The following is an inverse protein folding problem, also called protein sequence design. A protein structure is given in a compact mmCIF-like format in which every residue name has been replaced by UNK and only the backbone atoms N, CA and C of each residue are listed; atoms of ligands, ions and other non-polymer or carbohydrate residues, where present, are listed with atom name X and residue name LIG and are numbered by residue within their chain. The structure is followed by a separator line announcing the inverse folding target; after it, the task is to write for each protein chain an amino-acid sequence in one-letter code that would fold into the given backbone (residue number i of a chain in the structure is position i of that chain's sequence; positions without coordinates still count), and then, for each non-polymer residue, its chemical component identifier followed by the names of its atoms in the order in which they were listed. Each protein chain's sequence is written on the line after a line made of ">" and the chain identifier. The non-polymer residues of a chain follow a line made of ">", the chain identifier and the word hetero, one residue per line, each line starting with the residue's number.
data_IF_446919730070
#
_entry.id   IF_446919730070
#
_cell.length_a   1.000
_cell.length_b   1.000
_cell.length_c   1.000
_cell.angle_alpha   90.00
_cell.angle_beta   90.00
_cell.angle_gamma   90.00
#
_symmetry.space_group_name_H-M   'P 1'
#
loop_
_entity.id
_entity.type
_entity.pdbx_description
1 polymer ?
#
# COMPACT_ATOMS: atom_id res chain seq x y z
N UNK A 1 -8.42 -27.46 62.25
CA UNK A 1 -9.95 -26.79 61.23
C UNK A 1 -9.05 -26.55 59.76
N UNK A 2 -9.11 -27.61 58.74
CA UNK A 2 -8.29 -27.00 57.28
C UNK A 2 -9.93 -26.68 56.71
N UNK A 3 -9.76 -25.12 56.22
CA UNK A 3 -10.69 -25.08 54.92
C UNK A 3 -9.63 -25.06 53.72
N UNK A 4 -10.91 -26.18 53.09
CA UNK A 4 -9.70 -26.06 51.67
C UNK A 4 -10.40 -24.93 50.71
N UNK A 5 -10.39 -24.46 50.24
CA UNK A 5 -10.61 -23.75 49.00
C UNK A 5 -10.57 -24.42 47.20
N UNK A 6 -12.03 -24.63 46.87
CA UNK A 6 -12.33 -24.92 45.68
C UNK A 6 -12.44 -23.38 45.03
N UNK A 7 -11.29 -23.59 44.01
CA UNK A 7 -11.58 -22.77 42.79
C UNK A 7 -12.16 -23.28 41.65
N UNK A 8 -12.83 -22.58 41.15
CA UNK A 8 -13.73 -23.13 39.95
C UNK A 8 -13.28 -22.01 38.83
N UNK A 9 -12.57 -22.56 37.62
CA UNK A 9 -12.25 -21.97 36.31
C UNK A 9 -12.85 -22.05 36.08
N UNK A 10 -13.84 -21.03 34.97
CA UNK A 10 -14.79 -20.90 34.77
C UNK A 10 -13.86 -20.77 33.00
N UNK A 11 -13.98 -21.79 32.08
CA UNK A 11 -13.81 -21.57 30.75
C UNK A 11 -14.62 -20.97 30.13
N UNK A 12 -14.40 -19.98 29.78
CA UNK A 12 -14.95 -18.81 28.46
C UNK A 12 -14.64 -19.27 27.07
N UNK A 13 -15.42 -19.79 26.53
CA UNK A 13 -15.22 -20.37 25.47
C UNK A 13 -15.39 -19.07 24.12
N UNK A 14 -14.33 -18.41 24.00
CA UNK A 14 -14.56 -17.19 22.72
C UNK A 14 -14.98 -17.95 21.68
N UNK A 15 -15.95 -17.55 20.82
CA UNK A 15 -16.33 -18.42 19.63
C UNK A 15 -15.51 -17.58 18.65
N UNK A 16 -14.92 -18.42 17.57
CA UNK A 16 -14.03 -18.46 16.84
C UNK A 16 -14.90 -18.05 15.94
N UNK A 17 -14.96 -16.81 15.19
CA UNK A 17 -15.57 -16.31 14.10
C UNK A 17 -14.56 -17.02 12.65
N UNK A 18 -15.01 -18.15 12.13
CA UNK A 18 -14.34 -18.54 11.02
C UNK A 18 -14.47 -17.37 9.96
N UNK A 19 -13.34 -16.58 9.70
CA UNK A 19 -13.59 -15.26 8.39
C UNK A 19 -12.96 -16.13 7.50
N UNK A 20 -14.13 -16.57 6.55
CA UNK A 20 -13.83 -16.94 5.12
C UNK A 20 -13.44 -16.39 4.31
N UNK A 21 -11.69 -16.67 4.05
CA UNK A 21 -10.90 -16.72 3.41
C UNK A 21 -11.17 -16.20 2.32
N UNK A 22 -11.63 -14.86 1.44
CA UNK A 22 -12.15 -14.47 -0.03
C UNK A 22 -11.20 -15.34 -0.95
N UNK A 23 -11.76 -16.38 -1.57
CA UNK A 23 -11.33 -17.28 -2.71
C UNK A 23 -10.95 -16.31 -3.94
N UNK A 24 -9.46 -16.27 -3.81
CA UNK A 24 -8.81 -15.67 -4.72
C UNK A 24 -8.87 -16.38 -6.16
N UNK A 25 -8.94 -15.68 -7.42
CA UNK A 25 -9.17 -16.21 -8.15
C UNK A 25 -8.07 -16.61 -9.09
N UNK A 26 -7.12 -17.62 -9.31
CA UNK A 26 -5.80 -17.69 -9.73
C UNK A 26 -5.60 -16.84 -11.76
N UNK A 27 -4.37 -16.38 -11.66
CA UNK A 27 -4.34 -15.66 -12.92
C UNK A 27 -4.95 -16.85 -14.10
N UNK A 28 -5.56 -16.07 -15.31
CA UNK A 28 -5.33 -17.06 -16.54
C UNK A 28 -4.29 -17.36 -17.28
N UNK A 29 -4.18 -18.58 -17.78
CA UNK A 29 -2.85 -18.83 -18.52
C UNK A 29 -2.27 -17.57 -19.55
N UNK A 30 -3.46 -17.23 -20.21
CA UNK A 30 -3.55 -16.20 -21.06
C UNK A 30 -2.88 -15.18 -20.89
N UNK A 31 -2.20 -14.43 -19.36
CA UNK A 31 -1.75 -13.83 -18.74
C UNK A 31 0.03 -14.19 -18.57
N UNK A 32 0.07 -15.35 -18.60
CA UNK A 32 1.35 -16.53 -19.07
C UNK A 32 2.24 -15.95 -19.83
N UNK A 33 1.66 -16.71 -21.44
CA UNK A 33 2.37 -16.80 -22.41
C UNK A 33 2.54 -15.39 -23.14
N UNK A 34 3.42 -14.85 -23.47
CA UNK A 34 3.78 -14.03 -24.68
C UNK A 34 4.01 -14.75 -25.81
N UNK A 35 2.47 -14.98 -26.64
CA UNK A 35 2.40 -15.53 -27.72
C UNK A 35 2.43 -14.59 -28.97
N UNK A 36 2.04 -15.25 -30.60
CA UNK A 36 1.31 -14.96 -31.13
C UNK A 36 -0.13 -14.53 -30.90
N UNK A 37 -0.54 -14.86 -30.51
CA UNK A 37 -2.12 -15.13 -29.54
C UNK A 37 -2.32 -14.52 -28.37
N UNK A 38 -1.05 -13.40 -27.92
CA UNK A 38 -1.55 -13.06 -26.81
C UNK A 38 -2.28 -11.71 -26.63
N UNK A 39 -2.95 -11.85 -25.84
CA UNK A 39 -3.84 -10.26 -25.49
C UNK A 39 -3.82 -9.75 -24.22
N UNK A 40 -3.54 -8.24 -24.63
CA UNK A 40 -3.50 -7.40 -23.42
C UNK A 40 -4.85 -7.54 -22.45
N UNK A 41 -4.39 -8.18 -21.07
CA UNK A 41 -5.25 -8.29 -20.16
C UNK A 41 -6.13 -7.05 -20.11
N UNK A 42 -7.16 -6.94 -19.30
CA UNK A 42 -7.92 -5.58 -19.15
C UNK A 42 -7.45 -5.11 -17.26
N UNK A 43 -6.90 -4.35 -16.90
CA UNK A 43 -6.82 -3.99 -15.48
C UNK A 43 -7.97 -4.59 -14.61
N UNK A 44 -7.96 -5.03 -14.11
CA UNK A 44 -8.18 -5.36 -12.69
C UNK A 44 -9.11 -4.21 -11.81
N UNK A 45 -9.89 -4.44 -11.16
CA UNK A 45 -10.64 -3.56 -9.85
C UNK A 45 -9.75 -4.19 -8.90
N UNK A 46 -9.43 -2.62 -8.18
CA UNK A 46 -8.43 -3.21 -7.01
C UNK A 46 -9.21 -3.36 -5.75
N UNK A 47 -8.73 -3.90 -4.68
CA UNK A 47 -9.67 -3.35 -3.25
C UNK A 47 -9.06 -2.18 -2.96
N UNK A 48 -10.03 -1.06 -2.43
CA UNK A 48 -9.72 0.20 -2.07
C UNK A 48 -9.33 0.53 -0.69
N UNK A 49 -9.82 0.32 -0.06
CA UNK A 49 -10.09 0.44 1.73
C UNK A 49 -9.32 -0.92 2.33
N UNK A 50 -7.69 -0.74 2.63
CA UNK A 50 -7.17 -1.66 3.50
C UNK A 50 -6.14 -0.52 4.27
N UNK A 51 -5.83 -1.73 5.09
CA UNK A 51 -4.48 -1.19 5.45
C UNK A 51 -3.29 -2.19 5.77
N UNK A 52 -2.21 -1.74 6.18
CA UNK A 52 -0.88 -2.45 5.40
C UNK A 52 0.08 -1.63 5.90
N UNK A 53 1.20 -2.90 6.60
CA UNK A 53 2.53 -2.62 6.46
C UNK A 53 3.58 -2.61 4.83
N UNK A 54 4.96 -1.79 5.69
CA UNK A 54 5.59 -1.28 3.91
C UNK A 54 6.80 -1.53 4.81
N UNK A 55 7.52 -1.78 3.69
CA UNK A 55 9.36 -2.01 3.62
C UNK A 55 9.24 -0.45 2.29
N UNK A 56 10.22 0.45 2.59
CA UNK A 56 10.19 0.91 1.01
C UNK A 56 11.80 1.23 1.09
N UNK A 57 12.37 0.72 0.04
CA UNK A 57 13.68 1.40 -0.38
C UNK A 57 13.66 2.46 -1.04
N UNK A 58 14.48 3.19 -0.82
CA UNK A 58 14.31 5.09 -1.75
C UNK A 58 15.87 5.06 -2.15
N UNK A 59 16.18 5.26 -3.51
CA UNK A 59 17.66 5.82 -3.48
C UNK A 59 17.23 7.02 -4.61
N UNK A 60 18.07 8.32 -4.13
CA UNK A 60 18.24 9.40 -5.13
C UNK A 60 19.75 9.59 -5.26
N UNK A 61 20.04 10.78 -5.60
CA UNK A 61 21.78 11.48 -5.99
C UNK A 61 22.78 10.83 -4.85
N UNK A 62 22.46 11.15 -3.66
CA UNK A 62 23.51 11.20 -2.65
C UNK A 62 23.22 10.29 -1.69
N UNK A 63 22.06 9.34 -1.20
CA UNK A 63 21.63 8.61 -0.12
C UNK A 63 20.90 7.34 -0.74
N UNK A 64 21.19 6.06 -0.05
CA UNK A 64 19.70 5.05 -0.18
C UNK A 64 19.64 5.36 1.53
N UNK A 65 18.13 4.71 1.24
CA UNK A 65 18.06 4.63 2.77
C UNK A 65 16.76 3.34 2.80
N UNK A 66 16.27 2.41 4.13
CA UNK A 66 15.35 1.80 4.11
C UNK A 66 14.67 2.59 5.25
N UNK A 67 13.25 2.37 4.72
CA UNK A 67 12.02 3.26 5.79
C UNK A 67 10.94 1.67 5.88
N UNK A 68 10.01 1.52 6.75
CA UNK A 68 9.36 0.51 7.19
C UNK A 68 7.88 1.40 8.03
N UNK A 69 7.14 1.38 7.36
CA UNK A 69 5.68 2.08 8.17
C UNK A 69 4.67 1.09 8.34
N UNK A 70 3.33 1.76 8.03
CA UNK A 70 2.31 1.63 8.10
C UNK A 70 1.03 2.55 7.13
N UNK A 71 0.36 1.78 6.54
CA UNK A 71 -0.54 3.04 5.55
C UNK A 71 -2.04 2.36 6.10
N UNK A 72 -2.76 3.82 5.98
CA UNK A 72 -4.62 3.05 5.77
C UNK A 72 -4.91 4.08 4.65
N UNK A 73 -4.87 3.39 3.57
CA UNK A 73 -5.64 3.98 2.31
C UNK A 73 -7.21 3.56 2.86
N UNK A 74 -7.65 5.21 2.28
CA UNK A 74 -9.24 5.25 2.42
C UNK A 74 -10.02 5.91 1.42
N UNK A 75 -9.88 5.54 0.31
CA UNK A 75 -10.33 6.42 -0.70
C UNK A 75 -11.94 6.99 -0.82
N UNK A 76 -12.78 6.25 -0.20
CA UNK A 76 -14.02 6.62 0.72
C UNK A 76 -14.73 7.83 1.47
N UNK A 77 -12.72 8.15 2.43
CA UNK A 77 -12.79 9.73 3.43
C UNK A 77 -12.09 10.41 2.37
N UNK A 78 -11.38 10.32 0.85
CA UNK A 78 -10.27 10.79 0.41
C UNK A 78 -9.03 10.71 1.03
N UNK A 79 -8.64 9.88 1.85
CA UNK A 79 -7.13 9.65 2.58
C UNK A 79 -6.48 8.76 2.78
N UNK A 80 -4.90 9.21 3.15
CA UNK A 80 -3.96 8.13 3.09
C UNK A 80 -3.87 8.33 3.96
N UNK A 81 -3.54 7.59 5.17
CA UNK A 81 -2.84 7.97 6.61
C UNK A 81 -1.26 7.40 6.28
N UNK A 82 -0.23 7.58 6.99
CA UNK A 82 1.04 7.08 6.58
C UNK A 82 1.50 7.15 8.29
N UNK A 83 2.37 6.21 9.09
CA UNK A 83 3.08 6.21 9.98
C UNK A 83 4.23 5.67 9.66
N UNK A 84 5.69 6.52 9.66
CA UNK A 84 6.81 5.89 9.33
C UNK A 84 7.80 6.56 10.54
N UNK A 85 9.39 6.22 10.75
CA UNK A 85 10.13 6.94 11.19
C UNK A 85 10.80 8.12 10.44
N UNK A 86 10.85 9.03 10.46
CA UNK A 86 11.14 9.98 9.92
C UNK A 86 12.75 11.14 10.75
N UNK A 87 13.59 11.22 10.41
CA UNK A 87 14.46 11.79 11.00
C UNK A 87 14.90 11.06 12.26
N UNK A 88 14.88 9.81 12.29
CA UNK A 88 15.32 9.46 13.69
C UNK A 88 13.96 9.24 14.44
N UNK A 89 12.79 10.24 14.17
CA UNK A 89 11.88 10.03 15.10
C UNK A 89 10.35 9.38 14.33
N UNK A 90 9.07 8.68 15.42
CA UNK A 90 8.16 8.64 14.61
C UNK A 90 7.07 9.47 13.87
N UNK A 91 6.61 9.51 12.67
CA UNK A 91 5.85 10.88 12.04
C UNK A 91 4.58 10.19 11.56
N UNK A 92 3.35 10.78 11.40
CA UNK A 92 2.16 10.71 11.20
C UNK A 92 1.89 11.62 9.90
N UNK A 93 1.67 10.94 8.85
CA UNK A 93 1.35 12.06 8.00
C UNK A 93 -0.37 11.78 6.73
N UNK A 94 -0.87 12.55 7.24
CA UNK A 94 -2.47 12.41 6.72
C UNK A 94 -2.42 13.45 5.55
N UNK A 95 -2.73 12.79 4.01
CA UNK A 95 -2.27 13.15 2.66
C UNK A 95 -3.97 13.20 2.42
N UNK A 96 -4.47 14.41 2.47
CA UNK A 96 -5.93 14.78 2.08
C UNK A 96 -6.13 14.66 0.45
N UNK A 97 -6.66 13.81 0.08
CA UNK A 97 -6.60 14.04 -1.46
C UNK A 97 -8.06 14.62 -2.25
N UNK A 98 -8.79 14.78 -1.29
CA UNK A 98 -10.20 15.72 -1.32
C UNK A 98 -9.53 17.37 -1.21
N UNK A 99 -8.56 17.63 -1.23
CA UNK A 99 -8.23 19.34 -1.13
C UNK A 99 -6.56 18.88 -1.81
N UNK A 100 -6.78 19.28 -2.78
CA UNK A 100 -5.46 18.69 -3.91
C UNK A 100 -5.45 20.30 -4.85
N UNK A 101 -4.12 20.81 -4.84
CA UNK A 101 -3.58 22.11 -5.42
C UNK A 101 -3.63 21.81 -6.92
N UNK A 102 -4.17 23.28 -7.78
CA UNK A 102 -4.18 23.15 -9.59
C UNK A 102 -3.10 21.93 -9.95
N UNK A 103 -1.52 21.90 -9.30
CA UNK A 103 -0.33 21.43 -10.00
C UNK A 103 -0.37 19.90 -9.22
N UNK A 104 -1.68 20.07 -8.75
CA UNK A 104 -1.35 18.34 -8.13
C UNK A 104 -0.65 18.13 -6.65
N UNK A 105 -0.32 19.14 -5.73
CA UNK A 105 -0.10 19.09 -4.78
C UNK A 105 -1.16 18.63 -3.92
N UNK A 106 -0.86 17.64 -2.62
CA UNK A 106 -1.94 17.18 -1.57
C UNK A 106 -1.59 18.01 -0.53
N UNK A 107 -2.98 18.25 0.26
CA UNK A 107 -2.97 18.78 1.57
C UNK A 107 -2.09 17.27 2.51
N UNK A 108 -1.16 17.66 3.16
CA UNK A 108 -0.85 17.04 4.39
C UNK A 108 -0.64 17.66 5.98
N UNK A 109 -1.36 17.21 6.77
CA UNK A 109 -1.01 17.13 8.11
C UNK A 109 -0.24 16.32 8.46
N UNK A 110 1.36 16.55 9.14
CA UNK A 110 2.04 15.82 9.64
C UNK A 110 2.29 16.06 10.75
N UNK A 111 2.86 15.00 11.92
CA UNK A 111 3.35 15.24 13.40
C UNK A 111 3.87 14.07 13.46
N UNK A 112 5.79 15.19 13.97
CA UNK A 112 6.43 14.47 14.14
C UNK A 112 6.78 14.39 15.59
N UNK A 113 7.23 12.90 16.17
CA UNK A 113 7.18 12.98 17.85
C UNK A 113 8.41 12.78 18.27
N UNK A 114 9.38 13.79 18.13
CA UNK A 114 10.57 14.78 18.93
C UNK A 114 10.70 14.59 20.46
N UNK A 115 10.86 13.82 20.92
CA UNK A 115 11.32 14.50 22.33
C UNK A 115 9.69 14.40 23.04
N UNK A 116 9.36 15.41 24.44
CA UNK A 116 7.76 15.60 25.04
C UNK A 116 6.76 16.47 24.32
N UNK A 117 7.19 17.19 23.07
CA UNK A 117 6.06 17.74 22.55
C UNK A 117 5.94 17.33 20.97
N UNK A 118 5.15 16.83 20.66
CA UNK A 118 5.07 17.12 18.87
C UNK A 118 4.81 18.29 18.28
N UNK A 119 6.10 17.94 17.09
CA UNK A 119 5.56 18.95 16.26
C UNK A 119 4.36 18.88 15.12
N UNK A 120 3.84 19.36 14.66
CA UNK A 120 2.72 19.69 14.07
C UNK A 120 2.65 20.89 13.00
N UNK A 121 2.76 20.02 11.44
CA UNK A 121 3.09 20.58 9.96
C UNK A 121 1.82 20.48 9.19
N UNK A 122 1.20 21.80 8.39
CA UNK A 122 0.47 21.38 7.81
C UNK A 122 0.63 22.02 6.52
N UNK A 123 0.88 21.68 5.23
CA UNK A 123 0.77 22.28 4.30
C UNK A 123 0.47 21.23 2.76
N UNK A 124 0.40 21.84 1.45
CA UNK A 124 0.49 21.17 0.19
C UNK A 124 2.10 20.46 -0.22
N UNK A 125 2.11 19.33 -0.67
CA UNK A 125 3.08 17.99 -0.52
C UNK A 125 3.13 17.29 -1.93
N UNK A 126 4.14 17.28 -2.58
CA UNK A 126 4.09 15.81 -3.60
C UNK A 126 4.36 14.65 -2.71
N UNK A 127 3.14 14.10 -2.86
CA UNK A 127 2.85 13.11 -1.64
C UNK A 127 3.63 11.66 -2.76
N UNK A 128 4.29 10.82 -1.95
CA UNK A 128 4.90 9.46 -2.38
C UNK A 128 3.90 8.30 -2.12
N UNK A 129 2.57 8.82 -1.56
CA UNK A 129 1.56 7.46 -1.29
C UNK A 129 0.53 7.93 -2.50
N UNK A 130 0.58 7.33 -3.07
CA UNK A 130 -0.84 7.80 -3.61
C UNK A 130 -1.93 6.69 -3.20
N UNK A 131 -3.07 7.33 -3.85
CA UNK A 131 -4.97 7.12 -3.03
C UNK A 131 -5.01 6.22 -4.17
N UNK A 132 -4.78 4.69 -3.78
CA UNK A 132 -5.48 3.78 -4.56
C UNK A 132 -6.95 3.38 -4.54
N UNK A 133 -8.10 4.48 -5.85
CA UNK A 133 -9.29 4.00 -5.56
C UNK A 133 -9.50 2.38 -6.53
N UNK A 134 -10.54 2.01 -6.31
CA UNK A 134 -10.94 0.81 -6.61
C UNK A 134 -10.54 0.84 -8.41
N UNK A 135 -10.68 1.69 -9.17
CA UNK A 135 -10.33 1.79 -10.48
C UNK A 135 -9.51 2.16 -11.36
N UNK A 136 -7.79 2.58 -9.64
CA UNK A 136 -7.23 3.18 -10.56
C UNK A 136 -6.19 2.81 -11.45
N UNK A 137 -5.90 1.47 -11.18
CA UNK A 137 -5.77 0.88 -13.19
C UNK A 137 -6.09 1.18 -14.28
N UNK A 138 -7.20 1.07 -13.99
CA UNK A 138 -8.24 1.74 -15.26
C UNK A 138 -8.15 2.85 -15.59
N UNK A 139 -8.37 4.02 -14.81
CA UNK A 139 -8.18 4.94 -14.69
C UNK A 139 -6.93 5.02 -15.08
N UNK A 140 -6.03 4.93 -15.18
CA UNK A 140 -4.32 5.29 -15.60
C UNK A 140 -4.22 4.35 -16.64
N UNK A 141 -5.10 3.59 -17.16
CA UNK A 141 -4.98 2.82 -18.66
C UNK A 141 -3.88 1.72 -18.64
N UNK A 142 -3.68 1.51 -16.99
CA UNK A 142 -2.62 0.56 -16.96
C UNK A 142 -2.43 -0.57 -17.99
N UNK A 143 -1.16 -0.86 -18.43
CA UNK A 143 -0.52 -2.14 -19.18
C UNK A 143 -0.34 -3.16 -18.28
N UNK A 144 -0.36 -4.23 -18.77
CA UNK A 144 0.08 -5.50 -17.85
C UNK A 144 1.37 -5.85 -18.42
N UNK A 145 2.66 -5.83 -17.30
CA UNK A 145 3.69 -5.94 -17.69
C UNK A 145 4.17 -7.22 -17.39
N UNK A 146 3.20 -8.16 -16.89
CA UNK A 146 3.68 -9.38 -16.67
C UNK A 146 3.93 -10.19 -15.25
N UNK A 147 4.07 -11.11 -14.96
CA UNK A 147 4.12 -12.08 -13.32
C UNK A 147 4.98 -12.27 -13.22
N UNK A 148 5.33 -11.88 -12.07
CA UNK A 148 6.74 -11.73 -11.33
C UNK A 148 6.04 -12.09 -9.73
N UNK A 149 7.46 -12.35 -9.18
CA UNK A 149 8.11 -12.56 -7.79
C UNK A 149 8.07 -11.31 -6.86
N UNK A 150 7.23 -11.29 -5.60
CA UNK A 150 7.43 -10.42 -4.76
C UNK A 150 7.89 -10.34 -3.64
N UNK A 151 8.55 -10.00 -2.40
CA UNK A 151 9.04 -10.43 -1.43
C UNK A 151 7.37 -10.32 -0.49
N UNK A 152 7.06 -11.02 0.43
CA UNK A 152 5.89 -11.21 1.41
C UNK A 152 4.75 -11.68 0.83
N UNK A 153 5.00 -12.03 -0.67
CA UNK A 153 4.11 -12.25 -1.05
C UNK A 153 3.98 -14.28 -1.90
N UNK A 154 2.77 -14.66 -1.37
CA UNK A 154 2.97 -16.43 -2.03
C UNK A 154 2.32 -16.61 -3.45
N UNK A 155 3.72 -16.62 -4.25
CA UNK A 155 3.12 -16.90 -5.62
C UNK A 155 3.66 -15.65 -6.54
N UNK A 156 3.01 -15.50 -8.01
CA UNK A 156 3.27 -14.62 -8.56
C UNK A 156 1.89 -13.79 -8.52
N UNK A 157 2.57 -12.63 -8.86
CA UNK A 157 1.67 -11.15 -8.94
C UNK A 157 2.07 -10.96 -9.90
N UNK A 158 0.62 -9.87 -10.21
CA UNK A 158 0.77 -9.07 -11.74
C UNK A 158 1.21 -7.80 -11.60
N UNK A 159 1.83 -7.57 -12.20
CA UNK A 159 2.51 -6.13 -12.56
C UNK A 159 1.98 -5.33 -13.62
N UNK A 160 1.58 -4.12 -13.11
CA UNK A 160 0.37 -2.89 -13.80
C UNK A 160 1.40 -1.55 -14.16
N UNK A 161 2.16 -1.21 -15.46
CA UNK A 161 2.67 -0.36 -15.63
C UNK A 161 1.89 0.91 -16.02
N UNK A 162 2.15 2.27 -15.28
CA UNK A 162 1.26 2.96 -15.81
C UNK A 162 2.60 4.76 -15.69
N UNK A 163 1.76 5.30 -16.43
CA UNK A 163 2.69 6.64 -16.41
C UNK A 163 1.59 7.78 -15.15
N UNK A 164 2.04 8.02 -14.34
CA UNK A 164 1.59 8.66 -12.87
C UNK A 164 1.33 9.99 -13.80
N UNK A 165 0.37 10.90 -13.57
CA UNK A 165 0.31 12.33 -13.99
C UNK A 165 1.26 12.36 -14.93
N UNK A 166 1.14 11.35 -16.43
CA UNK A 166 1.67 11.43 -17.39
C UNK A 166 3.33 12.24 -17.42
N UNK A 167 4.04 11.60 -16.10
CA UNK A 167 5.51 11.72 -16.21
C UNK A 167 6.31 10.98 -15.53
N UNK A 168 5.32 10.03 -14.49
CA UNK A 168 6.07 9.35 -13.21
C UNK A 168 5.74 7.86 -13.49
N UNK A 169 6.47 6.98 -14.12
CA UNK A 169 6.35 5.85 -14.62
C UNK A 169 6.30 5.22 -13.24
N UNK A 170 5.61 4.29 -13.24
CA UNK A 170 4.98 3.33 -11.80
C UNK A 170 4.65 1.84 -11.73
N UNK A 171 5.04 1.58 -11.71
CA UNK A 171 4.38 0.09 -11.53
C UNK A 171 3.80 -0.52 -10.56
N UNK A 172 2.56 -1.14 -10.39
CA UNK A 172 1.53 -1.59 -9.23
C UNK A 172 1.55 -3.17 -9.31
N UNK A 173 1.57 -3.53 -7.97
CA UNK A 173 1.70 -5.29 -8.20
C UNK A 173 0.65 -5.53 -7.66
N UNK A 174 -0.39 -6.40 -8.07
CA UNK A 174 -1.78 -6.74 -7.77
C UNK A 174 -1.63 -8.51 -7.89
N UNK A 175 -1.88 -8.98 -6.37
CA UNK A 175 -2.05 -10.90 -6.34
C UNK A 175 -3.26 -10.70 -6.64
N UNK A 176 -3.49 -12.40 -6.82
CA UNK A 176 -4.96 -13.03 -6.99
C UNK A 176 -6.04 -12.46 -6.68
N UNK A 177 -6.56 -11.95 -5.50
CA UNK A 177 -7.56 -11.48 -4.79
C UNK A 177 -7.26 -9.81 -4.90
N UNK A 178 -6.99 -9.00 -5.96
CA UNK A 178 -7.00 -8.06 -6.47
C UNK A 178 -6.21 -7.15 -5.73
N UNK A 179 -5.38 -7.58 -4.64
CA UNK A 179 -4.96 -6.62 -3.62
C UNK A 179 -3.61 -6.40 -4.05
N UNK A 180 -3.38 -4.80 -3.69
CA UNK A 180 -2.60 -4.05 -3.94
C UNK A 180 -1.02 -4.88 -2.96
N UNK A 181 0.00 -5.10 -3.48
CA UNK A 181 0.94 -5.72 -2.70
C UNK A 181 2.31 -4.88 -2.39
N UNK A 182 2.23 -3.65 -3.52
CA UNK A 182 3.48 -2.70 -3.19
C UNK A 182 3.59 -2.08 -4.61
N UNK A 183 4.63 -1.56 -5.09
CA UNK A 183 4.15 -0.59 -5.99
C UNK A 183 6.50 0.31 -6.37
N UNK A 184 6.53 -0.06 -7.25
CA UNK A 184 7.32 0.69 -7.76
C UNK A 184 7.36 1.85 -8.69
N UNK A 185 8.30 3.38 -8.62
CA UNK A 185 8.20 4.16 -9.10
C UNK A 185 10.10 4.61 -9.72
N UNK A 186 9.99 5.59 -9.92
CA UNK A 186 11.16 6.42 -10.83
C UNK A 186 11.12 7.70 -11.03
N UNK A 187 11.08 8.69 -10.56
CA UNK A 187 11.41 10.11 -10.63
C UNK A 187 12.30 10.56 -11.54
N UNK A 188 12.10 10.92 -12.54
CA UNK A 188 13.14 11.60 -13.30
C UNK A 188 13.67 12.66 -13.05
N UNK A 189 12.87 13.73 -12.83
CA UNK A 189 13.28 14.98 -12.24
C UNK A 189 14.03 15.18 -11.02
N UNK A 190 13.87 14.16 -10.32
CA UNK A 190 14.72 13.91 -8.68
C UNK A 190 15.54 12.98 -9.04
N UNK A 191 15.97 11.97 -9.73
CA UNK A 191 16.64 10.64 -10.12
C UNK A 191 16.43 9.96 -9.12
N UNK A 192 15.30 9.42 -8.23
CA UNK A 192 14.94 9.14 -7.33
C UNK A 192 14.40 7.90 -7.69
N UNK A 193 14.41 6.68 -7.08
CA UNK A 193 13.72 5.31 -7.58
C UNK A 193 13.34 4.96 -6.24
N UNK A 194 11.98 4.45 -5.63
CA UNK A 194 11.51 3.70 -4.65
C UNK A 194 11.10 2.71 -5.12
N UNK A 195 11.14 1.47 -4.04
CA UNK A 195 10.52 0.56 -4.20
C UNK A 195 9.84 0.14 -2.63
N UNK A 196 8.22 -0.27 -3.35
CA UNK A 196 7.67 -0.09 -2.25
C UNK A 196 7.02 -1.96 -2.13
N UNK A 197 7.31 -2.81 -0.65
CA UNK A 197 6.52 -3.77 -0.57
C UNK A 197 5.33 -3.59 0.62
N UNK A 198 4.61 -4.22 0.45
CA UNK A 198 3.27 -3.97 1.37
C UNK A 198 3.80 -5.42 2.46
N UNK A 199 3.50 -5.99 3.08
CA UNK A 199 2.81 -6.92 4.21
C UNK A 199 1.91 -6.96 5.34
N UNK A 200 1.07 -8.15 5.84
CA UNK A 200 0.33 -7.54 6.71
C UNK A 200 -1.28 -7.01 6.26
N UNK A 201 -1.87 -7.40 4.77
CA UNK A 201 -2.51 -6.36 4.16
C UNK A 201 -3.94 -6.54 5.20
N UNK A 202 -4.97 -6.05 5.28
CA UNK A 202 -6.20 -6.30 6.24
C UNK A 202 -7.00 -4.94 5.18
N UNK A 203 -8.03 -6.04 4.36
CA UNK A 203 -9.17 -5.28 3.78
C UNK A 203 -10.40 -4.83 4.06
N UNK A 204 -10.61 -4.12 4.66
CA UNK A 204 -11.92 -3.39 5.27
C UNK A 204 -13.18 -3.58 4.70
#
# INVERSE_FOLDING_TARGET
>A
MLFTQIFFAAAIAVPTIATKTPKCTPFPSSMIEYSSGFKQPKPPLVQPEFTTNFVQHKWDETLSHIMTGYIDNSPAKGLVRVNEAYDDAPASSIFNYANVTKDGLVDNLMTIYNGTKPYVWQGYVNSNYPIFEKDFLVKNEAVFGGLVTRKFTDGNVASWDIMYQGAIPVTIYVNTCNEIVGYDYFSPGRRTRVVTDFFNIQIS
#
